data_IF_740713706258
#
_entry.id   IF_740713706258
#
_cell.length_a   1.000
_cell.length_b   1.000
_cell.length_c   1.000
_cell.angle_alpha   90.00
_cell.angle_beta   90.00
_cell.angle_gamma   90.00
#
_symmetry.space_group_name_H-M   'P 1'
#
loop_
_entity.id
_entity.type
_entity.pdbx_description
1 polymer ?
#
# COMPACT_ATOMS: atom_id res chain seq x y z
N UNK A 1 -1.76 7.85 57.99
CA UNK A 1 -2.83 7.67 57.25
C UNK A 1 -1.87 8.47 55.76
N UNK A 2 -1.51 9.10 56.27
CA UNK A 2 -1.32 10.46 55.02
C UNK A 2 0.42 9.92 54.38
N UNK A 3 1.61 8.75 54.86
CA UNK A 3 2.20 8.52 54.08
C UNK A 3 1.93 7.21 53.34
N UNK A 4 0.57 6.28 53.62
CA UNK A 4 0.28 5.53 52.69
C UNK A 4 -0.67 6.38 51.67
N UNK A 5 -0.63 7.09 51.84
CA UNK A 5 -1.47 7.85 50.57
C UNK A 5 -0.45 8.47 49.80
N UNK A 6 0.34 9.39 50.30
CA UNK A 6 1.65 9.83 49.43
C UNK A 6 2.31 8.22 48.59
N UNK A 7 2.08 7.21 49.30
CA UNK A 7 2.92 6.03 48.30
C UNK A 7 2.17 5.80 47.30
N UNK A 8 0.49 5.69 47.56
CA UNK A 8 -0.35 5.26 46.42
C UNK A 8 -0.48 6.08 45.50
N UNK A 9 -0.39 7.89 45.23
CA UNK A 9 -0.68 8.85 44.75
C UNK A 9 1.02 8.74 43.90
N UNK A 10 1.94 8.25 44.69
CA UNK A 10 3.42 8.10 43.77
C UNK A 10 3.32 6.85 42.68
N UNK A 11 2.31 5.58 43.53
CA UNK A 11 2.70 4.57 42.51
C UNK A 11 1.35 5.19 41.03
N UNK A 12 0.37 5.31 41.32
CA UNK A 12 -0.82 6.49 40.26
C UNK A 12 -0.17 7.09 39.32
N UNK A 13 0.72 8.03 39.36
CA UNK A 13 1.69 8.96 38.54
C UNK A 13 2.40 7.55 37.82
N UNK A 14 3.24 7.27 38.46
CA UNK A 14 4.07 6.27 37.37
C UNK A 14 3.55 5.41 37.16
N UNK A 15 2.27 4.76 37.15
CA UNK A 15 1.77 4.21 36.05
C UNK A 15 1.08 4.87 34.78
N UNK A 16 0.48 5.96 35.38
CA UNK A 16 0.04 6.89 34.26
C UNK A 16 1.09 7.22 33.04
N UNK A 17 2.48 7.76 33.61
CA UNK A 17 3.25 8.14 32.92
C UNK A 17 3.99 7.16 32.41
N UNK A 18 4.18 5.85 32.67
CA UNK A 18 4.23 4.85 31.81
C UNK A 18 3.34 4.57 30.66
N UNK A 19 2.24 4.42 31.17
CA UNK A 19 1.05 4.19 30.36
C UNK A 19 0.93 5.46 28.89
N UNK A 20 1.07 6.51 29.33
CA UNK A 20 1.54 7.28 28.98
C UNK A 20 2.89 7.41 27.35
N UNK A 21 3.68 7.16 27.63
CA UNK A 21 5.03 6.83 27.32
C UNK A 21 4.41 5.49 26.26
N UNK A 22 3.97 4.58 26.91
CA UNK A 22 4.08 3.45 25.61
C UNK A 22 2.82 3.68 24.57
N UNK A 23 1.78 4.53 25.25
CA UNK A 23 0.77 5.39 24.00
C UNK A 23 1.50 6.21 22.70
N UNK A 24 2.62 7.07 23.61
CA UNK A 24 3.22 7.83 22.73
C UNK A 24 4.11 6.86 21.61
N UNK A 25 4.86 6.17 22.20
CA UNK A 25 5.66 4.95 21.23
C UNK A 25 5.18 4.25 20.34
N UNK A 26 3.79 3.74 20.59
CA UNK A 26 2.98 2.65 19.84
C UNK A 26 2.50 3.97 18.63
N UNK A 27 2.37 4.57 18.80
CA UNK A 27 1.47 6.12 18.28
C UNK A 27 2.66 6.16 17.39
N UNK A 28 3.86 6.66 17.42
CA UNK A 28 5.19 6.69 16.46
C UNK A 28 5.50 5.68 15.62
N UNK A 29 5.38 4.30 16.55
CA UNK A 29 5.61 3.36 15.56
C UNK A 29 4.65 2.97 14.41
N UNK A 30 3.20 3.27 14.56
CA UNK A 30 2.50 2.85 13.67
C UNK A 30 2.03 4.70 12.75
N UNK A 31 2.42 5.55 12.87
CA UNK A 31 2.73 6.74 12.30
C UNK A 31 3.74 7.06 10.91
N UNK A 32 4.84 6.41 12.15
CA UNK A 32 5.81 6.57 11.02
C UNK A 32 6.21 4.85 10.13
N UNK A 33 5.38 4.04 10.19
CA UNK A 33 5.32 3.10 9.18
C UNK A 33 5.59 3.07 7.77
N UNK A 34 4.27 3.76 7.28
CA UNK A 34 4.12 4.35 5.61
C UNK A 34 5.89 4.62 5.45
N UNK A 35 6.40 5.42 6.07
CA UNK A 35 7.91 6.29 5.92
C UNK A 35 8.78 5.20 6.29
N UNK A 36 8.45 4.35 6.95
CA UNK A 36 9.77 3.29 6.74
C UNK A 36 9.33 2.00 5.34
N UNK A 37 7.89 2.25 5.15
CA UNK A 37 7.95 0.95 4.42
C UNK A 37 8.25 1.76 2.53
N UNK A 38 8.21 2.83 2.57
CA UNK A 38 8.58 3.87 1.37
C UNK A 38 9.83 3.54 1.15
N UNK A 39 10.71 4.00 2.51
CA UNK A 39 12.44 4.09 2.65
C UNK A 39 12.69 2.85 2.06
N UNK A 40 12.39 1.85 3.19
CA UNK A 40 12.92 0.31 2.69
C UNK A 40 12.71 -0.21 0.50
N UNK A 41 11.27 0.30 0.19
CA UNK A 41 11.24 -0.24 -1.15
C UNK A 41 12.06 0.49 -1.92
N UNK A 42 12.04 1.97 -1.48
CA UNK A 42 13.39 2.45 -2.26
C UNK A 42 14.72 2.15 -2.09
N UNK A 43 15.03 1.75 -0.65
CA UNK A 43 16.20 1.01 -1.15
C UNK A 43 16.45 -0.06 -1.88
N UNK A 44 15.77 -1.04 -1.67
CA UNK A 44 15.44 -2.42 -2.35
C UNK A 44 15.96 -2.13 -3.70
N UNK A 45 14.94 -1.27 -4.62
CA UNK A 45 14.81 -0.87 -6.02
C UNK A 45 16.28 -0.43 -6.18
N UNK A 46 16.84 0.54 -5.65
CA UNK A 46 18.27 1.04 -5.57
C UNK A 46 19.32 0.27 -5.83
N UNK A 47 18.74 -1.15 -4.70
CA UNK A 47 19.96 -2.03 -4.48
C UNK A 47 19.85 -3.56 -5.74
N UNK A 48 18.64 -3.09 -6.29
CA UNK A 48 18.35 -4.48 -7.36
C UNK A 48 19.02 -3.94 -8.94
N UNK A 49 19.44 -2.79 -8.89
CA UNK A 49 19.94 -2.35 -9.99
C UNK A 49 19.05 -1.98 -11.27
N UNK A 50 17.92 -1.89 -11.06
CA UNK A 50 16.74 -1.41 -11.54
C UNK A 50 16.64 -0.09 -11.82
N UNK A 51 16.69 0.44 -12.79
CA UNK A 51 16.24 1.85 -13.36
C UNK A 51 15.69 2.77 -12.33
N UNK A 52 15.68 3.76 -11.40
CA UNK A 52 14.42 4.48 -10.91
C UNK A 52 13.92 5.12 -11.51
N UNK A 53 13.67 5.17 -13.20
CA UNK A 53 12.44 5.44 -13.74
C UNK A 53 12.01 4.48 -14.59
N UNK A 54 11.75 3.52 -14.15
CA UNK A 54 11.11 2.00 -14.64
C UNK A 54 10.35 1.75 -13.18
N UNK A 55 10.47 2.34 -12.09
CA UNK A 55 10.33 1.71 -10.81
C UNK A 55 9.76 2.63 -9.95
N UNK A 56 8.39 3.05 -9.66
CA UNK A 56 8.18 4.10 -8.75
C UNK A 56 7.09 3.25 -7.85
N UNK A 57 7.22 3.80 -6.47
CA UNK A 57 6.42 3.19 -4.97
C UNK A 57 5.98 4.28 -4.33
N UNK A 58 4.76 4.59 -3.95
CA UNK A 58 3.97 5.68 -3.53
C UNK A 58 2.98 5.11 -2.32
N UNK A 59 2.54 5.44 -1.35
CA UNK A 59 1.60 5.12 -0.57
C UNK A 59 0.75 6.30 0.04
N UNK A 60 -0.41 6.31 0.14
CA UNK A 60 -1.56 6.79 0.17
C UNK A 60 -2.76 6.58 1.14
N UNK A 61 -3.14 7.42 1.75
CA UNK A 61 -4.23 6.97 2.76
C UNK A 61 -5.56 7.12 1.46
N UNK A 62 -6.60 6.03 2.01
CA UNK A 62 -8.28 6.05 1.21
C UNK A 62 -8.05 7.39 0.63
N UNK A 63 -8.20 8.38 1.27
CA UNK A 63 -8.69 9.71 1.18
C UNK A 63 -7.93 10.21 0.38
N UNK A 64 -6.07 10.37 0.40
CA UNK A 64 -5.75 10.89 -0.74
C UNK A 64 -5.65 10.08 -2.21
N UNK A 65 -5.94 8.94 -2.15
CA UNK A 65 -6.03 8.09 -3.31
C UNK A 65 -7.41 8.22 -4.20
N UNK A 66 -8.30 8.79 -3.28
CA UNK A 66 -9.65 8.92 -3.73
C UNK A 66 -9.46 10.03 -4.21
N UNK A 67 -9.00 11.19 -3.98
CA UNK A 67 -8.61 12.57 -4.52
C UNK A 67 -8.30 12.50 -5.44
N UNK A 68 -6.56 11.66 -5.53
CA UNK A 68 -5.84 12.00 -6.64
C UNK A 68 -5.96 11.00 -7.65
N UNK A 69 -6.47 9.98 -7.32
CA UNK A 69 -6.84 8.86 -8.67
C UNK A 69 -8.43 8.61 -9.22
N UNK A 70 -9.52 8.66 -8.16
CA UNK A 70 -10.53 8.99 -8.55
C UNK A 70 -10.92 10.17 -8.88
N UNK A 71 -10.52 11.10 -8.06
CA UNK A 71 -11.48 12.49 -8.15
C UNK A 71 -12.08 12.50 -7.18
N UNK A 72 -12.28 12.34 -6.07
CA UNK A 72 -13.83 11.77 -5.21
C UNK A 72 -12.82 12.35 -3.67
N UNK A 73 -13.92 13.06 -2.86
CA UNK A 73 -13.92 12.90 -1.78
C UNK A 73 -14.35 12.05 -0.88
N UNK A 74 -13.77 11.20 0.13
CA UNK A 74 -14.52 9.68 0.60
C UNK A 74 -15.53 10.56 1.60
N UNK A 75 -16.64 10.07 1.61
CA UNK A 75 -17.62 9.97 3.36
C UNK A 75 -17.09 8.79 4.10
N UNK A 76 -17.27 8.93 5.36
CA UNK A 76 -16.97 7.54 6.22
C UNK A 76 -17.96 6.81 5.51
N UNK A 77 -19.18 6.25 5.06
CA UNK A 77 -20.50 5.41 4.74
C UNK A 77 -19.69 4.49 3.18
N UNK A 78 -18.92 5.35 2.59
CA UNK A 78 -18.28 5.25 1.61
C UNK A 78 -17.51 4.08 1.25
N UNK A 79 -18.12 2.58 0.35
CA UNK A 79 -17.01 1.40 0.35
C UNK A 79 -16.14 1.92 -0.48
N UNK A 80 -15.04 2.26 -0.04
CA UNK A 80 -13.19 2.51 -1.03
C UNK A 80 -13.55 1.32 -1.98
N UNK A 81 -13.50 0.05 -1.71
CA UNK A 81 -13.31 -0.99 -2.11
C UNK A 81 -14.00 -1.25 -3.53
N UNK A 82 -15.34 -1.18 -3.33
CA UNK A 82 -16.62 -0.86 -4.51
C UNK A 82 -15.98 0.36 -5.38
N UNK A 83 -16.00 1.22 -4.68
CA UNK A 83 -15.38 2.68 -5.57
C UNK A 83 -14.30 1.77 -6.54
N UNK A 84 -13.12 1.37 -5.64
CA UNK A 84 -11.96 1.59 -6.43
C UNK A 84 -12.36 0.41 -7.74
N UNK A 85 -13.14 -0.29 -7.55
CA UNK A 85 -13.79 -1.65 -8.21
C UNK A 85 -14.78 -1.16 -9.64
N UNK A 86 -15.38 0.07 -9.18
CA UNK A 86 -16.43 0.42 -9.99
C UNK A 86 -14.97 1.31 -10.93
N UNK A 87 -14.42 1.97 -10.93
CA UNK A 87 -13.13 2.78 -11.50
C UNK A 87 -12.69 1.90 -12.60
N UNK A 88 -11.49 0.87 -11.65
CA UNK A 88 -10.55 0.07 -12.62
C UNK A 88 -11.75 -1.36 -12.92
N UNK A 89 -12.19 -1.85 -12.57
CA UNK A 89 -12.25 -3.24 -12.66
C UNK A 89 -11.91 -3.97 -11.51
N UNK A 90 -12.38 -5.79 -11.74
CA UNK A 90 -11.86 -6.45 -10.97
C UNK A 90 -10.94 -8.02 -11.02
N UNK A 91 -11.25 -7.58 -11.93
CA UNK A 91 -10.29 -8.67 -13.65
C UNK A 91 -9.03 -9.36 -12.91
N UNK A 92 -8.04 -8.83 -12.42
CA UNK A 92 -6.70 -9.12 -11.90
C UNK A 92 -6.86 -8.71 -10.51
N UNK A 93 -7.94 -8.79 -10.10
CA UNK A 93 -7.98 -8.64 -8.29
C UNK A 93 -7.50 -10.20 -7.68
N UNK A 94 -6.42 -9.81 -6.57
CA UNK A 94 -6.18 -11.00 -5.99
C UNK A 94 -6.39 -11.01 -4.12
N UNK A 95 -7.14 -11.30 -3.55
CA UNK A 95 -7.69 -11.12 -2.10
C UNK A 95 -6.92 -12.19 -1.33
N UNK A 96 -5.73 -11.45 -0.55
CA UNK A 96 -4.83 -12.29 0.20
C UNK A 96 -5.35 -12.02 1.83
N UNK A 97 -4.77 -12.35 2.85
CA UNK A 97 -5.00 -11.96 4.18
C UNK A 97 -5.42 -10.53 4.54
N UNK A 98 -3.92 -9.79 4.21
CA UNK A 98 -4.15 -8.39 4.21
C UNK A 98 -4.12 -7.51 3.97
N UNK A 99 -4.29 -8.14 2.42
CA UNK A 99 -4.40 -7.10 1.19
C UNK A 99 -5.35 -7.63 -0.08
N UNK A 100 -5.61 -6.59 -1.00
CA UNK A 100 -6.12 -6.73 -1.75
C UNK A 100 -4.90 -6.13 -2.78
N UNK A 101 -5.06 -6.89 -4.15
CA UNK A 101 -4.29 -6.45 -4.79
C UNK A 101 -4.69 -6.21 -6.30
N UNK A 102 -4.48 -5.49 -7.21
CA UNK A 102 -5.31 -5.43 -8.58
C UNK A 102 -3.73 -4.62 -9.26
N UNK A 103 -3.49 -5.56 -10.57
CA UNK A 103 -2.40 -5.37 -11.20
C UNK A 103 -2.70 -4.86 -12.59
N UNK A 104 -2.79 -3.76 -12.58
CA UNK A 104 -3.53 -3.01 -13.87
C UNK A 104 -2.87 -2.23 -15.26
N UNK A 105 -2.87 -2.94 -16.35
CA UNK A 105 -2.04 -1.73 -17.01
C UNK A 105 -2.38 -0.74 -17.04
N UNK A 106 -1.41 0.18 -17.71
CA UNK A 106 -1.63 1.66 -18.20
C UNK A 106 -2.24 1.95 -19.12
N UNK A 107 -3.13 2.48 -19.24
CA UNK A 107 -4.12 2.68 -20.36
C UNK A 107 -3.40 3.26 -21.85
N UNK A 108 -2.32 4.43 -21.18
CA UNK A 108 -1.70 5.11 -22.70
C UNK A 108 -0.21 4.16 -23.14
N UNK A 109 0.16 3.18 -21.98
CA UNK A 109 0.99 2.06 -22.12
C UNK A 109 1.28 0.97 -22.05
N UNK A 110 1.23 0.08 -22.69
CA UNK A 110 0.82 -1.34 -22.46
C UNK A 110 2.20 -1.85 -21.85
N UNK A 111 3.05 -0.99 -21.70
CA UNK A 111 4.33 -1.79 -21.09
C UNK A 111 4.76 -1.43 -19.65
N UNK A 112 3.95 -0.69 -19.53
CA UNK A 112 3.42 0.08 -18.04
C UNK A 112 2.75 -0.84 -17.39
N UNK A 113 3.17 -1.38 -15.90
CA UNK A 113 2.03 -2.30 -15.18
C UNK A 113 2.27 -1.55 -13.59
N UNK A 114 0.56 -1.06 -13.23
CA UNK A 114 0.54 -1.07 -11.80
C UNK A 114 -0.10 -1.74 -10.83
N UNK A 115 0.62 -2.25 -9.95
CA UNK A 115 0.17 -2.74 -8.62
C UNK A 115 -0.17 -1.95 -7.87
N UNK A 116 -1.67 -1.79 -7.28
CA UNK A 116 -2.50 -1.21 -6.16
C UNK A 116 -2.88 -2.13 -5.06
N UNK A 117 -2.23 -1.91 -4.25
CA UNK A 117 -2.38 -2.85 -2.54
C UNK A 117 -3.08 -2.41 -1.45
N UNK A 118 -4.59 -2.39 -1.54
CA UNK A 118 -5.59 -1.96 -0.60
C UNK A 118 -4.97 -2.69 0.56
N UNK A 119 -4.91 -2.25 1.91
CA UNK A 119 -4.78 -2.81 3.24
C UNK A 119 -6.00 -3.07 3.56
N UNK A 120 -6.55 -4.04 4.54
CA UNK A 120 -7.95 -4.42 4.43
C UNK A 120 -7.90 -3.90 6.17
N UNK A 121 -6.86 -3.62 6.84
CA UNK A 121 -6.85 -3.07 8.69
C UNK A 121 -6.13 -2.24 8.87
N UNK A 122 -6.38 -1.44 7.54
CA UNK A 122 -5.32 0.11 7.58
C UNK A 122 -6.00 1.08 6.45
N UNK A 123 -5.82 2.14 6.65
CA UNK A 123 -6.37 3.47 5.64
C UNK A 123 -5.47 3.44 4.37
N UNK A 124 -4.39 2.39 4.39
CA UNK A 124 -3.45 2.65 3.48
C UNK A 124 -3.58 2.02 2.06
N UNK A 125 -3.21 2.44 0.71
CA UNK A 125 -3.27 2.04 -0.34
C UNK A 125 -1.76 2.33 -0.96
N UNK A 126 -1.27 0.94 -1.34
CA UNK A 126 -0.05 0.82 -2.02
C UNK A 126 0.20 0.88 -3.35
N UNK A 127 0.96 2.02 -3.94
CA UNK A 127 0.78 1.98 -5.24
C UNK A 127 2.12 1.77 -5.96
N UNK A 128 2.34 1.06 -6.47
CA UNK A 128 3.99 0.86 -7.42
C UNK A 128 3.66 0.39 -8.95
N UNK A 129 4.18 1.21 -9.37
CA UNK A 129 3.95 1.21 -11.05
C UNK A 129 5.65 0.71 -11.37
N UNK A 130 5.55 0.12 -12.10
CA UNK A 130 6.71 -0.87 -13.31
C UNK A 130 6.74 -1.10 -14.29
N UNK A 131 7.73 -0.89 -15.07
CA UNK A 131 7.83 -0.87 -16.89
C UNK A 131 8.07 -2.74 -16.73
N UNK A 132 6.96 -3.37 -17.33
CA UNK A 132 6.87 -4.69 -18.14
C UNK A 132 8.72 -4.83 -19.42
N UNK A 133 9.73 -5.15 -18.59
CA UNK A 133 10.42 -5.54 -19.73
C UNK A 133 10.61 -6.78 -20.47
N UNK A 134 10.12 -6.33 -21.56
CA UNK A 134 10.25 -7.68 -22.46
C UNK A 134 10.87 -8.37 -23.31
N UNK A 135 12.37 -8.51 -22.32
CA UNK A 135 13.40 -9.06 -22.62
C UNK A 135 12.64 -10.51 -22.78
N UNK A 136 13.28 -11.03 -23.82
CA UNK A 136 13.39 -12.20 -24.68
C UNK A 136 13.12 -13.35 -23.57
N UNK A 137 11.92 -14.12 -23.79
CA UNK A 137 11.35 -15.12 -22.85
C UNK A 137 11.55 -15.77 -22.00
N UNK A 138 12.37 -14.62 -20.62
CA UNK A 138 12.61 -15.20 -19.43
C UNK A 138 12.02 -14.51 -18.35
N UNK A 139 10.71 -14.48 -18.25
CA UNK A 139 10.15 -13.80 -16.97
C UNK A 139 10.87 -15.02 -15.62
N UNK A 140 11.53 -14.01 -15.12
CA UNK A 140 12.13 -14.92 -13.62
C UNK A 140 10.72 -15.50 -12.81
N UNK A 141 10.75 -16.68 -12.80
CA UNK A 141 10.16 -17.67 -12.22
C UNK A 141 9.42 -17.91 -11.53
N UNK A 142 9.01 -16.75 -10.71
CA UNK A 142 8.40 -16.80 -9.24
C UNK A 142 6.48 -16.12 -9.51
N UNK A 143 5.83 -15.94 -10.62
CA UNK A 143 4.86 -15.67 -11.12
C UNK A 143 4.41 -16.28 -12.45
N UNK A 144 3.82 -17.53 -12.60
CA UNK A 144 3.50 -18.27 -13.72
C UNK A 144 2.03 -18.72 -13.14
N UNK A 145 0.91 -18.44 -13.71
CA UNK A 145 -0.19 -18.90 -14.38
C UNK A 145 -0.86 -17.91 -15.19
N UNK A 146 -0.87 -18.15 -16.63
CA UNK A 146 -2.17 -17.38 -17.48
C UNK A 146 -2.75 -16.00 -17.39
N UNK A 147 -1.69 -15.11 -17.91
CA UNK A 147 -1.91 -13.57 -18.84
C UNK A 147 -1.69 -14.02 -20.14
N UNK A 148 -3.00 -14.55 -20.78
CA UNK A 148 -2.79 -14.64 -22.46
C UNK A 148 -2.44 -13.50 -22.66
N UNK A 149 -1.36 -12.96 -23.89
CA UNK A 149 -1.39 -11.56 -24.47
C UNK A 149 -2.86 -11.41 -25.42
N UNK A 150 -2.85 -10.03 -25.62
CA UNK A 150 -3.97 -9.72 -26.63
C UNK A 150 -3.77 -10.08 -28.27
N UNK A 151 -4.41 -10.90 -28.31
CA UNK A 151 -4.60 -11.28 -30.05
C UNK A 151 -4.42 -9.85 -31.27
N UNK A 152 -3.57 -10.15 -31.85
CA UNK A 152 -3.40 -8.85 -32.54
C UNK A 152 -4.33 -8.60 -33.83
N UNK A 153 -4.98 -8.18 -34.12
CA UNK A 153 -5.95 -7.79 -35.25
C UNK A 153 -5.81 -8.28 -36.66
N UNK A 154 -6.70 -9.25 -36.65
CA UNK A 154 -5.45 -9.91 -38.80
C UNK A 154 -5.97 -8.29 -39.44
N UNK A 155 -5.40 -7.68 -40.38
CA UNK A 155 -5.72 -6.80 -41.13
C UNK A 155 -6.38 -7.56 -42.48
N UNK A 156 -7.83 -7.28 -42.48
CA UNK A 156 -8.88 -7.50 -43.08
C UNK A 156 -8.49 -5.99 -44.25
#
# INVERSE_FOLDING_TARGET
MEGKMKKYLKITIYTFLTLFILIFISYILVFSNPFFMNTHVNLLVKHSGTDPHEFKFETYTKDEFALEYLNISLSPEDDFIELFESHYGTANKKDEFLMITYDIPDPGNNSTYTLYGINKYTDLVYVSTRKAHWDDGRRGGAFHEDVRPPEKPERG
#
